data_IF_275668131958
#
_entry.id   IF_275668131958
#
_cell.length_a   1.000
_cell.length_b   1.000
_cell.length_c   1.000
_cell.angle_alpha   90.00
_cell.angle_beta   90.00
_cell.angle_gamma   90.00
#
_symmetry.space_group_name_H-M   'P 1'
#
loop_
_entity.id
_entity.type
_entity.pdbx_description
1 polymer ?
#
# COMPACT_ATOMS: atom_id res chain seq x y z
N UNK A 1 15.32 3.29 0.07
CA UNK A 1 14.67 2.59 1.26
C UNK A 1 15.38 0.97 1.23
N UNK A 2 15.67 0.34 2.01
CA UNK A 2 15.65 -1.35 2.35
C UNK A 2 14.08 -1.50 2.80
N UNK A 3 13.88 -2.98 2.66
CA UNK A 3 12.91 -3.53 2.88
C UNK A 3 12.40 -3.39 4.18
N UNK A 4 13.54 -3.68 4.51
CA UNK A 4 13.57 -3.95 6.37
C UNK A 4 12.88 -2.39 7.40
N UNK A 5 13.55 -1.55 6.58
CA UNK A 5 12.97 0.10 6.73
C UNK A 5 11.52 0.48 6.31
N UNK A 6 10.98 -0.35 5.20
CA UNK A 6 10.01 -0.32 4.64
C UNK A 6 8.59 -0.76 5.59
N UNK A 7 9.51 -2.08 5.60
CA UNK A 7 8.60 -2.92 6.96
C UNK A 7 8.20 -2.27 8.06
N UNK A 8 8.92 -1.67 9.15
CA UNK A 8 9.10 -1.08 10.15
C UNK A 8 8.26 0.24 9.91
N UNK A 9 8.24 1.17 9.12
CA UNK A 9 7.22 2.43 8.60
C UNK A 9 6.07 1.82 8.39
N UNK A 10 5.96 0.38 7.76
CA UNK A 10 4.26 -0.10 7.70
C UNK A 10 3.78 -0.37 8.71
N UNK A 11 4.14 -1.11 9.83
CA UNK A 11 4.06 -1.74 11.01
C UNK A 11 3.62 -0.11 12.07
N UNK A 12 4.29 0.62 11.85
CA UNK A 12 3.83 1.47 13.20
C UNK A 12 2.89 2.33 12.37
N UNK A 13 3.06 3.00 11.25
CA UNK A 13 1.45 3.87 10.99
C UNK A 13 0.24 2.63 10.92
N UNK A 14 0.29 1.89 10.76
CA UNK A 14 -1.07 0.66 10.50
C UNK A 14 -0.79 -0.41 12.06
N UNK A 15 -0.63 0.57 12.45
CA UNK A 15 -0.26 -0.29 14.57
C UNK A 15 -1.64 -0.62 15.30
N UNK A 16 -2.83 0.17 14.44
CA UNK A 16 -4.16 0.28 14.92
C UNK A 16 -4.53 -0.46 14.05
N UNK A 17 -4.77 -0.61 12.50
CA UNK A 17 -5.47 -1.85 11.22
C UNK A 17 -4.23 -2.85 11.19
N UNK A 18 -4.15 -4.01 11.93
CA UNK A 18 -3.12 -4.90 11.18
C UNK A 18 -3.37 -4.96 10.37
N UNK A 19 -4.33 -5.88 9.55
CA UNK A 19 -4.94 -5.76 7.96
C UNK A 19 -4.35 -5.13 7.06
N UNK A 20 -4.06 -3.77 7.15
CA UNK A 20 -3.26 -3.26 6.24
C UNK A 20 -1.97 -3.54 6.10
N UNK A 21 -1.29 -3.82 7.48
CA UNK A 21 -0.29 -4.16 6.97
C UNK A 21 -0.09 -5.35 6.42
N UNK A 22 -0.70 -6.46 6.55
CA UNK A 22 -0.81 -7.86 5.75
C UNK A 22 -0.93 -7.27 4.11
N UNK A 23 -2.21 -6.63 3.74
CA UNK A 23 -2.10 -5.64 2.56
C UNK A 23 -0.72 -5.33 2.20
N UNK A 24 -0.31 -4.75 2.74
CA UNK A 24 1.08 -3.56 2.34
C UNK A 24 2.03 -5.12 1.71
N UNK A 25 2.38 -5.82 3.02
CA UNK A 25 3.30 -7.36 2.71
C UNK A 25 2.87 -8.23 1.23
N UNK A 26 1.41 -8.06 1.02
CA UNK A 26 0.88 -9.15 0.04
C UNK A 26 0.92 -8.48 -1.48
N UNK A 27 0.64 -6.96 -1.06
CA UNK A 27 0.68 -6.04 -2.64
C UNK A 27 2.07 -6.17 -3.24
N UNK A 28 2.91 -5.51 -1.94
CA UNK A 28 4.42 -5.13 -2.22
C UNK A 28 5.86 -6.12 -1.90
N UNK A 29 5.53 -6.93 -0.80
CA UNK A 29 6.63 -7.35 0.22
C UNK A 29 7.29 -6.23 0.62
N UNK A 30 6.55 -5.38 1.42
CA UNK A 30 7.25 -3.94 2.27
C UNK A 30 8.08 -3.14 1.21
N UNK A 31 8.07 -3.22 -0.11
CA UNK A 31 8.60 -2.17 -0.96
C UNK A 31 8.05 -1.15 -1.85
N UNK A 32 8.92 -0.20 -1.49
CA UNK A 32 8.24 0.99 -1.88
C UNK A 32 8.89 1.54 -3.12
N UNK A 33 10.34 1.39 -2.89
CA UNK A 33 10.89 1.64 -4.06
C UNK A 33 12.20 0.59 -4.39
N UNK A 34 12.63 0.64 -5.78
CA UNK A 34 13.34 -0.27 -6.38
C UNK A 34 14.58 -0.22 -6.04
N UNK A 35 15.55 -0.88 -6.24
CA UNK A 35 17.62 -1.06 -5.88
C UNK A 35 18.08 0.64 -6.58
N UNK A 36 17.57 1.17 -7.74
CA UNK A 36 18.00 2.52 -8.12
C UNK A 36 17.16 3.71 -7.69
N UNK A 37 16.23 3.39 -6.34
CA UNK A 37 15.94 4.48 -6.01
C UNK A 37 14.00 4.90 -6.43
N UNK A 38 14.17 4.07 -8.08
CA UNK A 38 12.62 4.71 -8.34
C UNK A 38 11.32 4.25 -7.60
N UNK A 39 10.18 4.97 -7.46
CA UNK A 39 9.17 4.14 -6.80
C UNK A 39 8.47 2.68 -7.74
N UNK A 40 8.22 1.74 -6.43
CA UNK A 40 8.12 0.39 -7.25
C UNK A 40 6.16 0.53 -7.81
N UNK A 41 6.59 -0.32 -8.97
CA UNK A 41 5.14 0.08 -9.85
C UNK A 41 4.53 -1.26 -10.22
N UNK A 42 3.18 -1.50 -9.97
CA UNK A 42 2.50 -3.05 -10.15
C UNK A 42 3.27 -3.80 -11.40
N UNK A 43 3.66 -4.80 -11.76
CA UNK A 43 3.76 -5.53 -13.12
C UNK A 43 2.96 -5.93 -14.31
N UNK A 44 1.89 -5.75 -13.64
CA UNK A 44 0.40 -5.71 -14.84
C UNK A 44 0.19 -4.23 -14.79
N UNK A 45 0.15 -3.70 -14.30
CA UNK A 45 -0.50 -2.44 -14.27
C UNK A 45 0.53 -1.55 -13.77
N UNK A 46 1.37 -0.61 -14.49
CA UNK A 46 2.58 0.13 -14.08
C UNK A 46 1.48 1.14 -13.52
N UNK A 47 0.52 1.49 -13.19
CA UNK A 47 -0.03 2.70 -12.44
C UNK A 47 -0.36 1.89 -11.25
N UNK A 48 -0.16 0.78 -11.03
CA UNK A 48 -0.26 0.76 -9.18
C UNK A 48 1.15 1.00 -8.62
N UNK A 49 0.93 1.86 -7.53
CA UNK A 49 2.11 2.55 -6.64
C UNK A 49 2.23 2.18 -5.46
N UNK A 50 3.64 2.28 -5.40
CA UNK A 50 4.31 2.27 -4.15
C UNK A 50 3.91 1.09 -3.02
N UNK A 51 4.19 1.16 -1.99
CA UNK A 51 3.59 -0.19 -1.12
C UNK A 51 2.30 -1.08 -0.91
N UNK A 52 1.50 0.27 -0.92
CA UNK A 52 0.23 -0.49 -0.73
C UNK A 52 -0.49 -0.62 -2.30
N UNK A 53 0.31 -0.58 -3.22
CA UNK A 53 0.03 -0.83 -4.57
C UNK A 53 -1.56 -0.17 -5.02
N UNK A 54 -1.77 1.41 -4.75
CA UNK A 54 -2.74 2.41 -5.55
C UNK A 54 -2.35 2.68 -6.92
N UNK A 55 -3.61 2.13 -7.27
CA UNK A 55 -3.61 2.43 -8.91
C UNK A 55 -3.83 3.92 -9.65
N UNK A 56 -3.34 4.60 -9.62
CA UNK A 56 -2.49 6.08 -9.91
C UNK A 56 -3.85 6.39 -11.15
N UNK A 57 -4.48 5.45 -12.04
CA UNK A 57 -5.40 6.08 -12.80
C UNK A 57 -7.10 6.31 -12.62
N UNK A 58 -7.63 5.26 -11.64
CA UNK A 58 -8.56 5.74 -10.54
C UNK A 58 -8.58 6.78 -9.25
N UNK A 59 -6.89 6.95 -8.26
CA UNK A 59 -7.01 7.50 -7.48
C UNK A 59 -6.47 8.66 -7.37
N UNK A 60 -5.52 8.52 -8.78
CA UNK A 60 -4.76 9.99 -8.53
C UNK A 60 -5.02 11.12 -8.92
N UNK A 61 -6.31 11.20 -9.02
CA UNK A 61 -6.53 12.76 -9.47
C UNK A 61 -7.55 13.00 -7.90
N UNK A 62 -7.92 11.97 -6.92
CA UNK A 62 -8.26 12.23 -5.81
C UNK A 62 -7.46 12.78 -4.94
N UNK A 63 -6.08 11.92 -4.68
CA UNK A 63 -5.46 11.99 -4.37
C UNK A 63 -4.46 13.38 -4.24
N UNK A 64 -4.36 14.09 -5.60
CA UNK A 64 -3.97 15.62 -5.74
C UNK A 64 -5.08 16.16 -5.23
N UNK A 65 -6.58 16.18 -5.33
CA UNK A 65 -7.29 17.50 -4.37
C UNK A 65 -6.88 17.26 -3.17
N UNK A 66 -6.70 15.96 -2.53
CA UNK A 66 -6.25 16.25 -1.33
C UNK A 66 -4.97 16.77 -0.76
N UNK A 67 -4.43 16.83 -1.51
CA UNK A 67 -2.99 17.47 -1.28
C UNK A 67 -1.80 16.35 -1.79
N UNK A 68 -2.06 14.96 -1.48
CA UNK A 68 -1.41 13.74 -1.67
C UNK A 68 -0.31 13.14 -2.76
N UNK A 69 0.95 12.92 -2.87
CA UNK A 69 1.41 12.21 -3.31
C UNK A 69 1.67 10.85 -3.48
N UNK A 70 1.06 10.06 -4.24
CA UNK A 70 1.09 8.12 -4.13
C UNK A 70 2.52 7.93 -4.32
N UNK A 71 3.71 8.81 -4.68
CA UNK A 71 4.88 8.53 -4.91
C UNK A 71 5.55 8.67 -3.49
N UNK A 72 5.54 9.18 -2.43
CA UNK A 72 5.64 9.51 -1.21
C UNK A 72 5.12 8.09 -0.48
N UNK A 73 6.01 7.94 0.16
CA UNK A 73 5.23 6.41 1.23
C UNK A 73 4.26 6.96 2.20
N UNK A 74 4.55 7.93 3.19
CA UNK A 74 3.27 8.26 3.59
C UNK A 74 2.07 8.86 3.25
N UNK A 75 2.23 9.46 2.05
CA UNK A 75 0.92 9.80 1.72
C UNK A 75 0.44 8.40 0.96
N UNK A 76 1.11 7.79 0.13
CA UNK A 76 0.55 6.40 -0.12
C UNK A 76 -0.33 5.45 1.09
N UNK A 77 0.47 5.72 2.37
CA UNK A 77 0.06 5.01 3.38
C UNK A 77 -1.08 5.71 4.06
N UNK A 78 -1.98 6.78 3.76
CA UNK A 78 -2.59 7.55 4.19
C UNK A 78 -3.77 7.56 3.24
N UNK A 79 -3.87 7.24 1.62
CA UNK A 79 -4.80 7.40 1.17
C UNK A 79 -5.22 6.10 0.93
N UNK A 80 -4.04 5.36 1.31
CA UNK A 80 -4.67 3.93 1.41
C UNK A 80 -5.53 3.32 2.90
N UNK A 81 -4.92 4.31 3.97
CA UNK A 81 -5.92 4.87 5.37
C UNK A 81 -7.33 5.14 4.75
N UNK A 82 -7.63 5.80 4.30
CA UNK A 82 -9.03 6.99 3.51
C UNK A 82 -9.23 5.49 2.92
N UNK A 83 -9.03 4.65 2.10
CA UNK A 83 -9.74 4.12 1.14
C UNK A 83 -10.56 2.84 2.26
N UNK A 84 -9.03 2.38 3.41
CA UNK A 84 -9.84 1.43 4.29
C UNK A 84 -10.84 1.66 4.78
N UNK A 85 -11.29 3.15 5.53
CA UNK A 85 -12.48 3.79 6.22
C UNK A 85 -13.25 3.81 5.54
N UNK A 86 -13.09 3.95 4.09
CA UNK A 86 -14.55 4.26 3.03
C UNK A 86 -15.21 2.54 2.85
N UNK A 87 -14.25 1.45 2.96
CA UNK A 87 -14.70 0.69 1.98
C UNK A 87 -14.16 -1.05 2.28
N UNK A 88 -13.21 -0.55 3.85
CA UNK A 88 -12.85 -2.03 4.22
C UNK A 88 -11.40 -2.11 3.21
N UNK A 89 -11.31 -3.89 3.09
CA UNK A 89 -10.66 -4.18 2.42
C UNK A 89 -10.48 -4.33 1.01
N UNK A 90 -11.92 -3.69 0.21
CA UNK A 90 -12.27 -4.38 -1.35
C UNK A 90 -11.27 -3.63 -2.18
N UNK A 91 -11.09 -2.40 -1.94
CA UNK A 91 -9.27 -2.47 -3.06
C UNK A 91 -8.46 -3.48 -3.48
N UNK A 92 -8.28 -4.24 -2.26
CA UNK A 92 -7.32 -5.23 -2.36
C UNK A 92 -7.40 -6.48 -2.87
N UNK A 93 -9.01 -6.11 -3.33
CA UNK A 93 -9.68 -8.14 -2.80
C UNK A 93 -8.69 -8.78 -3.94
N UNK A 94 -7.93 -8.54 -4.98
CA UNK A 94 -6.95 -9.27 -5.78
C UNK A 94 -5.97 -10.04 -5.57
N UNK A 95 -5.41 -9.12 -3.92
CA UNK A 95 -4.11 -10.07 -2.87
C UNK A 95 -4.87 -10.48 -1.58
N UNK A 96 -6.15 -10.82 -1.66
CA UNK A 96 -7.37 -11.41 -0.63
C UNK A 96 -6.88 -12.87 -0.04
N UNK A 97 -6.30 -13.59 -0.93
CA UNK A 97 -6.17 -14.73 -0.48
C UNK A 97 -4.80 -15.00 -0.03
N UNK A 98 -4.19 -13.98 -0.40
CA UNK A 98 -2.30 -13.96 0.51
C UNK A 98 -3.01 -13.44 1.78
N UNK A 99 -3.83 -12.14 1.95
CA UNK A 99 -3.30 -11.32 3.16
C UNK A 99 -4.34 -11.87 4.37
N UNK A 100 -5.47 -12.28 3.58
CA UNK A 100 -6.68 -12.79 4.45
C UNK A 100 -6.10 -14.25 5.01
N UNK A 101 -5.12 -15.23 4.55
CA UNK A 101 -4.54 -16.39 5.27
C UNK A 101 -3.55 -16.12 6.61
N UNK A 102 -3.01 -15.14 6.58
CA UNK A 102 -2.12 -14.37 7.47
C UNK A 102 -3.02 -14.01 8.92
N UNK A 103 -4.29 -13.47 8.82
CA UNK A 103 -4.91 -12.87 9.68
C UNK A 103 -5.62 -14.00 10.49
N UNK A 104 -6.00 -15.18 9.76
CA UNK A 104 -6.36 -16.46 10.35
C UNK A 104 -5.13 -16.98 10.80
N UNK A 105 -3.84 -17.05 11.01
CA UNK A 105 -2.71 -17.27 11.49
C UNK A 105 -2.44 -16.17 12.98
N UNK A 106 -2.79 -15.09 12.97
CA UNK A 106 -2.96 -14.03 13.87
C UNK A 106 -3.34 -14.73 15.37
#
# INVERSE_FOLDING_TARGET
MTTADTEGIVRDYFSDIPVMVQVAKCESMFRHTLADGSVLRGKVDSRDTGVMQINSYYHGAKAKELGLNLENIYDNMEYARMLYEQQGTKPWNASAPCWSRELASL
#
